data_IF_986983257224
#
_entry.id   IF_986983257224
#
_cell.length_a   1.000
_cell.length_b   1.000
_cell.length_c   1.000
_cell.angle_alpha   90.00
_cell.angle_beta   90.00
_cell.angle_gamma   90.00
#
_symmetry.space_group_name_H-M   'P 1'
#
loop_
_entity.id
_entity.type
_entity.pdbx_description
1 polymer ?
#
# COMPACT_ATOMS: atom_id res chain seq x y z
N UNK A 1 -35.74 -6.03 26.63
CA UNK A 1 -36.10 -6.24 25.45
C UNK A 1 -36.78 -4.55 24.33
N UNK A 2 -35.56 -4.60 24.17
CA UNK A 2 -36.26 -3.27 22.77
C UNK A 2 -35.11 -3.82 21.34
N UNK A 3 -35.69 -4.01 20.28
CA UNK A 3 -34.84 -4.27 19.14
C UNK A 3 -34.92 -3.58 18.37
N UNK A 4 -33.85 -3.02 17.85
CA UNK A 4 -33.21 -2.22 16.69
C UNK A 4 -34.03 -2.09 15.62
N UNK A 5 -34.42 -1.57 14.72
CA UNK A 5 -35.59 -0.86 13.42
C UNK A 5 -34.26 -0.16 12.90
N UNK A 6 -32.97 -1.43 11.96
CA UNK A 6 -32.21 -0.02 10.77
C UNK A 6 -32.21 -1.38 9.36
N UNK A 7 -33.22 -1.12 8.76
CA UNK A 7 -32.80 -2.04 7.30
C UNK A 7 -33.16 -1.52 6.26
N UNK A 8 -32.99 0.08 5.77
CA UNK A 8 -33.67 1.03 4.88
C UNK A 8 -32.18 1.27 3.95
N UNK A 9 -30.84 1.41 4.40
CA UNK A 9 -30.14 2.90 3.57
C UNK A 9 -28.68 1.59 2.55
N UNK A 10 -28.93 0.29 2.70
CA UNK A 10 -27.76 -0.30 2.07
C UNK A 10 -28.55 -1.38 0.67
N UNK A 11 -29.54 -0.93 0.42
CA UNK A 11 -29.94 -1.41 -0.83
C UNK A 11 -30.08 -0.20 -1.61
N UNK A 12 -29.91 1.16 -1.79
CA UNK A 12 -30.16 1.86 -3.04
C UNK A 12 -28.27 2.50 -3.55
N UNK A 13 -27.39 1.95 -2.72
CA UNK A 13 -25.78 2.35 -2.98
C UNK A 13 -25.90 1.16 -4.46
N UNK A 14 -26.84 0.05 -4.08
CA UNK A 14 -26.01 -1.51 -4.85
C UNK A 14 -26.53 -1.40 -6.19
N UNK A 15 -27.71 -0.51 -6.23
CA UNK A 15 -28.12 -0.13 -7.85
C UNK A 15 -27.62 0.46 -8.73
N UNK A 16 -27.25 1.76 -8.00
CA UNK A 16 -26.24 2.73 -9.06
C UNK A 16 -25.12 1.93 -9.52
N UNK A 17 -24.35 1.14 -9.18
CA UNK A 17 -23.66 0.33 -9.68
C UNK A 17 -23.18 -0.53 -10.51
N UNK A 18 -24.93 -1.15 -10.42
CA UNK A 18 -24.85 -2.42 -11.38
C UNK A 18 -25.40 -1.60 -12.68
N UNK A 19 -26.54 -0.59 -12.74
CA UNK A 19 -27.09 0.25 -13.89
C UNK A 19 -25.81 0.96 -14.69
N UNK A 20 -24.79 1.39 -14.39
CA UNK A 20 -23.28 1.77 -14.90
C UNK A 20 -22.65 1.03 -15.94
N UNK A 21 -22.57 -0.24 -15.37
CA UNK A 21 -22.01 -1.51 -16.06
C UNK A 21 -23.16 -1.77 -17.28
N UNK A 22 -23.86 -2.35 -17.57
CA UNK A 22 -24.80 -2.23 -18.04
C UNK A 22 -24.65 -1.39 -19.51
N UNK A 23 -24.57 -0.03 -19.33
CA UNK A 23 -24.59 1.03 -20.09
C UNK A 23 -23.35 1.20 -20.85
N UNK A 24 -22.05 0.26 -20.13
CA UNK A 24 -21.05 0.53 -20.77
C UNK A 24 -20.75 -0.99 -21.76
N UNK A 25 -21.16 -2.25 -21.60
CA UNK A 25 -21.67 -3.11 -22.12
C UNK A 25 -22.73 -2.71 -23.25
N UNK A 26 -23.66 -1.89 -23.24
CA UNK A 26 -24.52 -2.16 -24.46
C UNK A 26 -23.93 -1.28 -25.55
N UNK A 27 -22.91 0.24 -25.39
CA UNK A 27 -22.30 0.84 -25.98
C UNK A 27 -21.79 -0.28 -27.03
N UNK A 28 -20.98 -1.09 -26.23
CA UNK A 28 -19.73 -2.25 -26.96
C UNK A 28 -20.69 -3.04 -27.94
N UNK A 29 -21.66 -3.52 -27.58
CA UNK A 29 -22.52 -4.09 -28.73
C UNK A 29 -23.35 -3.15 -29.28
N UNK A 30 -23.84 -2.10 -29.64
CA UNK A 30 -23.96 -1.03 -30.65
C UNK A 30 -23.26 -1.07 -31.77
N UNK A 31 -22.19 -0.78 -31.09
CA UNK A 31 -20.77 -0.61 -31.73
C UNK A 31 -20.56 -1.98 -33.04
N UNK A 32 -20.71 -2.98 -32.81
CA UNK A 32 -20.14 -4.68 -33.41
C UNK A 32 -21.72 -4.87 -34.60
N UNK A 33 -22.63 -3.97 -34.54
CA UNK A 33 -23.33 -4.58 -35.73
C UNK A 33 -23.37 -4.23 -36.94
N UNK A 34 -22.83 -3.40 -37.42
CA UNK A 34 -22.80 -2.46 -38.70
C UNK A 34 -21.38 -2.86 -39.54
N UNK A 35 -21.83 -3.81 -40.11
CA UNK A 35 -20.59 -3.92 -41.43
C UNK A 35 -19.75 -2.70 -42.31
N UNK A 36 -18.37 -2.29 -41.94
CA UNK A 36 -17.77 -1.81 -42.62
C UNK A 36 -16.41 -2.22 -42.46
N UNK A 37 -15.86 -2.35 -43.46
CA UNK A 37 -14.33 -2.73 -43.48
C UNK A 37 -13.27 -1.97 -42.54
N UNK A 38 -12.45 -3.15 -42.55
CA UNK A 38 -10.98 -2.80 -41.23
C UNK A 38 -10.49 -1.29 -41.37
N UNK A 39 -10.45 -0.62 -40.46
CA UNK A 39 -9.14 0.40 -40.38
C UNK A 39 -8.97 0.14 -38.80
N UNK A 40 -7.77 -0.17 -38.10
CA UNK A 40 -7.00 -0.71 -36.91
C UNK A 40 -7.76 -0.38 -35.66
N UNK A 41 -8.46 -1.39 -35.17
CA UNK A 41 -8.48 -1.58 -33.65
C UNK A 41 -6.67 -0.95 -32.83
N UNK A 42 -7.02 0.52 -32.18
CA UNK A 42 -5.70 1.35 -32.40
C UNK A 42 -4.93 0.90 -31.47
N UNK A 43 -3.50 1.11 -31.94
CA UNK A 43 -2.38 0.82 -30.82
C UNK A 43 -2.82 1.16 -29.16
N UNK A 44 -3.65 2.21 -29.38
CA UNK A 44 -4.11 2.57 -27.87
C UNK A 44 -4.78 0.89 -27.07
N UNK A 45 -5.11 -0.02 -27.40
CA UNK A 45 -5.73 -0.85 -26.79
C UNK A 45 -4.59 -2.20 -26.48
N UNK A 46 -3.63 -2.46 -27.55
CA UNK A 46 -2.11 -3.16 -27.15
C UNK A 46 -1.14 -2.45 -26.48
N UNK A 47 -1.52 -1.39 -26.02
CA UNK A 47 -0.52 -0.64 -25.03
C UNK A 47 -1.02 -0.64 -23.79
N UNK A 48 -2.75 -0.80 -23.52
CA UNK A 48 -2.90 -0.44 -22.70
C UNK A 48 -3.53 -2.25 -21.92
N UNK A 49 -3.85 -3.12 -22.84
CA UNK A 49 -4.23 -4.97 -22.30
C UNK A 49 -3.02 -5.60 -21.87
N UNK A 50 -1.73 -4.95 -21.95
CA UNK A 50 -1.21 -5.72 -21.09
C UNK A 50 -0.88 -5.41 -19.32
N UNK A 51 -1.48 -4.23 -19.08
CA UNK A 51 -1.67 -3.65 -17.71
C UNK A 51 -2.85 -4.66 -17.16
N UNK A 52 -3.89 -4.74 -17.60
CA UNK A 52 -5.47 -5.83 -17.37
C UNK A 52 -5.21 -6.66 -16.91
N UNK A 53 -4.35 -7.69 -18.18
CA UNK A 53 -3.69 -9.15 -17.74
C UNK A 53 -3.33 -8.63 -16.32
N UNK A 54 -2.70 -8.04 -15.70
CA UNK A 54 -1.75 -8.16 -14.46
C UNK A 54 -3.07 -7.80 -13.18
N UNK A 55 -3.98 -7.11 -13.53
CA UNK A 55 -5.15 -7.12 -12.36
C UNK A 55 -5.92 -8.18 -12.34
N UNK A 56 -6.07 -9.25 -12.73
CA UNK A 56 -6.83 -10.38 -12.72
C UNK A 56 -5.41 -11.73 -12.59
N UNK A 57 -4.52 -11.60 -12.66
CA UNK A 57 -2.97 -12.24 -11.80
C UNK A 57 -4.04 -12.47 -10.46
N UNK A 58 -4.25 -14.39 -10.23
CA UNK A 58 -4.87 -14.49 -9.27
C UNK A 58 -4.89 -13.63 -7.53
N UNK A 59 -5.75 -12.83 -7.34
CA UNK A 59 -5.95 -12.42 -5.92
C UNK A 59 -5.66 -14.00 -5.10
N UNK A 60 -4.40 -13.74 -4.47
CA UNK A 60 -3.91 -14.24 -3.94
C UNK A 60 -4.71 -13.80 -2.69
N UNK A 61 -5.33 -15.25 -1.61
CA UNK A 61 -6.58 -14.98 -0.93
C UNK A 61 -5.90 -14.06 0.04
N UNK A 62 -6.22 -12.34 0.50
CA UNK A 62 -5.82 -11.84 1.11
C UNK A 62 -5.79 -12.41 2.54
N UNK A 63 -4.19 -12.68 2.86
CA UNK A 63 -3.72 -13.58 4.22
C UNK A 63 -4.31 -12.44 5.30
N UNK A 64 -5.53 -13.22 6.01
CA UNK A 64 -6.39 -12.60 6.59
C UNK A 64 -5.27 -12.37 7.86
N UNK A 65 -5.10 -10.93 8.01
CA UNK A 65 -3.73 -10.32 9.44
C UNK A 65 -4.80 -10.91 10.34
N UNK A 66 -3.83 -11.14 11.19
CA UNK A 66 -3.98 -11.28 12.87
C UNK A 66 -4.04 -10.00 13.12
N UNK A 67 -4.86 -9.50 14.41
CA UNK A 67 -4.57 -8.36 15.08
C UNK A 67 -3.76 -8.21 15.63
N UNK A 68 -2.67 -8.80 15.72
CA UNK A 68 -1.01 -9.21 16.35
C UNK A 68 -0.34 -9.15 15.43
N UNK A 69 0.49 -8.65 14.99
CA UNK A 69 1.86 -8.12 14.21
C UNK A 69 2.62 -10.02 14.76
N UNK A 70 2.97 -10.51 13.94
CA UNK A 70 3.98 -11.48 14.34
C UNK A 70 5.17 -11.40 14.21
N UNK A 71 6.29 -11.85 15.04
CA UNK A 71 7.81 -11.69 15.62
C UNK A 71 8.47 -12.05 13.85
N UNK A 72 7.98 -13.08 13.55
CA UNK A 72 8.12 -13.59 12.01
C UNK A 72 7.30 -12.57 10.05
N UNK A 73 6.91 -11.78 10.53
CA UNK A 73 6.41 -10.48 9.77
C UNK A 73 7.32 -9.73 9.39
N UNK A 74 7.45 -9.64 8.07
CA UNK A 74 8.43 -7.72 7.43
C UNK A 74 7.41 -6.94 7.31
N UNK A 75 7.68 -5.85 8.03
CA UNK A 75 6.52 -4.76 7.73
C UNK A 75 7.70 -3.74 6.50
N UNK A 76 7.12 -2.86 6.31
CA UNK A 76 7.58 -1.98 5.41
C UNK A 76 7.63 -0.37 5.40
N UNK A 77 8.06 0.33 5.64
CA UNK A 77 8.43 1.61 5.74
C UNK A 77 8.60 2.32 4.04
N UNK A 78 7.62 2.61 3.74
CA UNK A 78 7.76 3.50 2.16
C UNK A 78 8.61 4.99 2.36
N UNK A 79 9.50 5.06 0.96
CA UNK A 79 10.45 6.01 1.00
C UNK A 79 9.35 7.56 -0.01
N UNK A 80 9.90 8.38 0.32
CA UNK A 80 8.75 9.59 -0.29
C UNK A 80 9.99 10.40 -0.70
N UNK A 81 11.21 10.75 0.38
CA UNK A 81 12.08 11.39 0.05
C UNK A 81 13.86 10.97 0.08
N UNK A 82 14.31 11.41 -0.96
CA UNK A 82 15.76 11.23 -1.19
C UNK A 82 16.84 10.79 0.12
N UNK A 83 16.66 11.77 1.40
CA UNK A 83 17.36 11.98 2.47
C UNK A 83 17.16 10.54 3.60
N UNK A 84 15.99 10.17 3.27
CA UNK A 84 16.05 9.15 4.17
C UNK A 84 17.21 7.49 3.58
N UNK A 85 17.65 8.28 2.56
CA UNK A 85 18.96 6.98 1.61
C UNK A 85 19.84 7.52 1.62
N UNK A 86 21.17 7.10 2.27
CA UNK A 86 22.82 7.41 2.06
C UNK A 86 22.78 7.10 0.69
N UNK A 87 24.19 8.27 0.27
CA UNK A 87 24.72 7.87 -1.42
C UNK A 87 25.49 6.10 -1.73
N UNK A 88 25.57 5.42 -0.76
CA UNK A 88 26.08 3.91 -0.86
C UNK A 88 25.04 3.43 -0.14
N UNK A 89 23.23 3.96 -0.35
CA UNK A 89 21.74 3.09 -0.32
C UNK A 89 21.97 2.68 0.80
N UNK A 90 23.10 2.86 1.77
CA UNK A 90 22.46 2.54 3.23
C UNK A 90 21.09 3.18 4.25
N UNK A 91 19.88 2.94 4.92
CA UNK A 91 19.12 3.87 5.72
C UNK A 91 19.59 4.48 6.19
N UNK A 92 18.77 5.44 6.72
CA UNK A 92 19.14 6.50 7.64
C UNK A 92 18.64 6.34 8.60
N UNK A 93 18.84 6.96 10.03
CA UNK A 93 18.35 6.89 10.68
C UNK A 93 16.83 7.25 10.98
N UNK A 94 17.17 8.58 10.55
CA UNK A 94 15.85 9.27 10.09
C UNK A 94 14.68 9.08 9.62
N UNK A 95 15.03 7.56 8.71
CA UNK A 95 13.40 6.99 8.14
C UNK A 95 12.81 6.51 9.24
N UNK A 96 13.37 5.89 10.46
CA UNK A 96 12.91 5.40 11.34
C UNK A 96 12.50 5.66 12.60
N UNK A 97 13.42 6.88 13.29
CA UNK A 97 12.93 8.27 13.63
C UNK A 97 11.01 8.05 14.38
N UNK A 98 10.36 8.08 15.15
CA UNK A 98 9.17 8.64 15.59
C UNK A 98 9.05 10.15 15.22
N UNK A 99 7.68 10.40 14.63
CA UNK A 99 6.93 11.35 14.52
C UNK A 99 6.76 12.13 15.68
N UNK A 100 6.27 13.51 15.50
CA UNK A 100 5.65 14.42 16.54
C UNK A 100 5.06 13.31 17.63
N UNK A 101 4.05 12.84 17.08
CA UNK A 101 2.80 11.74 17.82
C UNK A 101 3.66 10.64 18.76
N UNK A 102 4.74 10.29 18.52
CA UNK A 102 5.67 9.34 19.32
C UNK A 102 5.44 8.18 18.38
N UNK A 103 5.00 8.23 17.18
CA UNK A 103 4.43 7.12 16.61
C UNK A 103 5.72 7.01 15.14
N UNK A 104 5.58 5.10 14.64
CA UNK A 104 6.11 5.44 13.06
C UNK A 104 5.45 4.81 11.84
N UNK A 105 4.87 5.56 11.05
CA UNK A 105 3.94 4.65 10.37
C UNK A 105 4.54 3.47 9.22
N UNK A 106 4.42 2.09 9.25
CA UNK A 106 4.79 0.88 8.56
C UNK A 106 3.27 0.50 7.93
N UNK A 107 3.53 -0.56 7.07
CA UNK A 107 2.74 -1.33 6.34
C UNK A 107 3.24 -2.37 6.26
N UNK A 108 2.05 -3.42 6.85
CA UNK A 108 2.28 -5.09 7.03
C UNK A 108 2.10 -5.33 5.70
N UNK A 109 3.35 -6.37 5.29
CA UNK A 109 3.11 -6.66 3.37
C UNK A 109 3.82 -8.32 3.55
N UNK A 110 3.01 -8.93 4.60
CA UNK A 110 3.06 -10.57 4.92
C UNK A 110 2.09 -10.87 3.81
N UNK A 111 2.25 -12.15 3.16
CA UNK A 111 1.31 -12.26 1.80
C UNK A 111 1.04 -11.78 0.91
N UNK A 112 1.74 -10.28 0.82
CA UNK A 112 2.06 -10.03 -0.37
C UNK A 112 2.74 -10.13 -1.32
N UNK A 113 2.64 -10.52 -2.83
CA UNK A 113 3.69 -10.03 -4.25
C UNK A 113 4.52 -8.75 -3.73
N UNK A 114 5.99 -8.84 -4.84
CA UNK A 114 6.36 -7.70 -5.03
C UNK A 114 5.40 -6.23 -5.57
N UNK A 115 4.80 -6.77 -6.38
CA UNK A 115 4.03 -5.76 -7.27
C UNK A 115 2.32 -5.32 -6.06
N UNK A 116 2.15 -6.36 -5.82
CA UNK A 116 0.89 -5.64 -4.66
C UNK A 116 1.74 -4.91 -3.42
N UNK A 117 3.02 -5.26 -2.88
CA UNK A 117 3.83 -4.14 -1.83
C UNK A 117 3.67 -3.08 -2.64
N UNK A 118 4.50 -2.83 -3.65
CA UNK A 118 4.01 -1.52 -4.47
C UNK A 118 3.20 -0.64 -4.51
N UNK A 119 2.41 -1.44 -5.19
CA UNK A 119 0.78 -0.77 -5.02
C UNK A 119 0.43 -0.50 -3.79
N UNK A 120 0.32 -1.01 -3.15
CA UNK A 120 0.09 -0.38 -1.47
C UNK A 120 0.45 0.56 -1.26
N UNK A 121 2.09 1.11 -1.49
CA UNK A 121 2.82 1.75 -1.24
C UNK A 121 2.11 3.02 -2.02
N UNK A 122 2.07 2.96 -3.40
CA UNK A 122 1.57 3.83 -4.22
C UNK A 122 0.24 4.34 -3.95
N UNK A 123 -1.00 3.80 -3.56
CA UNK A 123 -2.22 4.09 -2.92
C UNK A 123 -2.28 4.22 -2.02
N UNK A 124 -1.72 3.99 -0.66
CA UNK A 124 -1.93 4.24 0.30
C UNK A 124 -1.34 5.68 1.36
N UNK A 125 0.33 5.67 0.45
CA UNK A 125 1.26 6.67 1.04
C UNK A 125 1.37 7.61 0.08
N UNK A 126 2.08 7.10 -1.28
CA UNK A 126 2.47 8.31 -2.45
C UNK A 126 1.40 9.29 -3.04
N UNK A 127 0.41 8.91 -3.31
CA UNK A 127 -1.02 9.49 -3.74
C UNK A 127 -1.25 10.26 -2.66
N UNK A 128 -2.00 9.70 -1.20
CA UNK A 128 -1.89 10.49 -0.59
C UNK A 128 -1.44 11.72 -0.02
N UNK A 129 -0.20 11.67 -0.25
CA UNK A 129 0.77 12.94 -0.09
C UNK A 129 1.21 13.46 -0.89
N UNK A 130 0.71 13.05 -2.27
CA UNK A 130 1.13 13.66 -3.39
C UNK A 130 2.49 13.80 -3.59
N UNK A 131 3.48 12.46 -3.71
CA UNK A 131 5.00 12.67 -3.38
C UNK A 131 5.18 11.46 -4.17
N UNK A 132 6.16 11.45 -4.96
CA UNK A 132 6.70 10.32 -5.65
C UNK A 132 7.13 9.29 -4.73
N UNK A 133 6.94 7.92 -5.39
CA UNK A 133 7.07 7.05 -4.64
C UNK A 133 8.36 6.38 -4.66
N UNK A 134 9.82 6.60 -4.11
CA UNK A 134 11.43 6.57 -4.21
C UNK A 134 11.84 4.61 -3.97
N UNK A 135 11.44 4.34 -3.16
CA UNK A 135 11.43 3.04 -2.51
C UNK A 135 10.86 2.73 -1.39
N UNK A 136 11.10 1.84 -0.92
CA UNK A 136 10.73 1.02 0.59
C UNK A 136 11.54 0.39 1.27
N UNK A 137 11.67 0.45 2.67
CA UNK A 137 12.26 -0.19 3.93
C UNK A 137 11.59 -1.18 4.26
N UNK A 138 12.39 -2.33 4.09
CA UNK A 138 11.67 -3.91 4.70
C UNK A 138 12.47 -4.00 6.23
N UNK A 139 11.39 -4.63 7.02
CA UNK A 139 12.11 -4.42 8.30
C UNK A 139 11.72 -5.99 8.66
N UNK A 140 12.23 -6.62 9.81
CA UNK A 140 12.04 -7.75 10.26
C UNK A 140 11.00 -7.41 12.15
N UNK A 141 9.41 -7.77 12.07
CA UNK A 141 9.09 -7.33 13.27
C UNK A 141 9.70 -7.67 14.58
N UNK A 142 10.23 -9.18 14.32
CA UNK A 142 11.23 -9.29 15.33
C UNK A 142 12.26 -8.26 16.02
N UNK A 143 12.71 -7.71 15.30
CA UNK A 143 13.69 -6.71 15.57
C UNK A 143 12.86 -5.51 16.54
N UNK A 144 11.82 -5.41 16.00
CA UNK A 144 10.58 -3.66 16.65
C UNK A 144 10.66 -4.86 17.97
N UNK A 145 10.29 -5.41 18.13
CA UNK A 145 10.24 -5.99 19.14
C UNK A 145 11.53 -6.32 20.32
N UNK A 146 12.82 -6.78 19.60
CA UNK A 146 13.60 -6.98 20.86
C UNK A 146 14.06 -5.35 20.87
N UNK A 147 13.79 -4.17 20.20
CA UNK A 147 13.77 -2.95 20.82
C UNK A 147 13.06 -2.53 21.77
N UNK A 148 11.87 -3.41 22.44
CA UNK A 148 11.09 -3.08 23.17
C UNK A 148 9.71 -2.17 22.99
N UNK A 149 9.68 -2.30 21.50
CA UNK A 149 8.90 -1.70 21.11
C UNK A 149 7.45 -2.01 20.68
N UNK A 150 6.29 -1.89 20.54
CA UNK A 150 5.13 -2.80 19.51
C UNK A 150 4.41 -1.70 18.55
N UNK A 151 4.21 -2.95 18.14
CA UNK A 151 3.03 -2.67 16.85
C UNK A 151 1.47 -2.09 17.38
N UNK A 152 0.58 -1.14 17.05
CA UNK A 152 -0.79 -0.81 16.80
C UNK A 152 -0.88 -1.04 15.70
N UNK A 153 -1.31 -1.95 15.12
CA UNK A 153 -2.22 -1.97 13.87
C UNK A 153 -3.27 -1.53 13.67
N UNK A 154 -3.76 -0.91 12.42
CA UNK A 154 -4.99 -0.16 12.37
C UNK A 154 -6.58 -0.90 12.71
N UNK A 155 -7.79 -0.55 12.95
CA UNK A 155 -8.51 -1.61 13.30
C UNK A 155 -9.18 -2.14 11.78
N UNK A 156 -9.53 -1.74 10.67
CA UNK A 156 -9.24 -2.05 9.28
C UNK A 156 -7.75 -2.75 9.33
N UNK A 157 -8.04 -4.07 9.24
CA UNK A 157 -7.25 -4.96 8.44
C UNK A 157 -6.88 -4.82 6.91
N UNK A 158 -7.87 -4.22 5.98
CA UNK A 158 -7.72 -3.74 4.83
C UNK A 158 -6.39 -2.74 4.25
N UNK A 159 -6.28 -1.97 5.54
CA UNK A 159 -5.30 -1.05 5.22
C UNK A 159 -3.89 -1.37 5.25
N UNK A 160 -3.80 -2.76 6.62
CA UNK A 160 -2.57 -3.47 6.10
C UNK A 160 -1.61 -2.02 7.14
N UNK A 161 -1.63 -1.19 7.58
CA UNK A 161 -1.35 0.21 8.03
C UNK A 161 -0.90 -0.69 9.74
N UNK A 162 -0.13 0.43 10.33
CA UNK A 162 0.46 0.16 11.42
C UNK A 162 1.61 0.81 12.14
N UNK A 163 1.19 1.12 13.19
CA UNK A 163 2.20 2.13 13.39
C UNK A 163 2.94 1.46 14.83
N UNK A 164 4.79 1.85 14.76
CA UNK A 164 5.54 1.51 15.47
C UNK A 164 5.16 2.24 16.72
N UNK A 165 4.69 2.04 17.80
CA UNK A 165 4.63 2.96 19.30
C UNK A 165 5.09 2.32 20.48
N UNK A 166 5.62 3.13 21.53
CA UNK A 166 6.28 2.86 22.85
C UNK A 166 8.12 3.40 22.30
N UNK A 167 8.72 4.14 21.93
CA UNK A 167 9.28 4.64 21.78
C UNK A 167 10.08 5.53 23.45
N UNK A 168 10.61 5.32 23.49
CA UNK A 168 11.24 5.79 25.08
C UNK A 168 11.34 7.43 24.58
N UNK A 169 10.83 8.43 25.78
CA UNK A 169 10.65 9.77 25.73
C UNK A 169 11.91 10.27 25.50
N UNK A 170 13.65 9.51 25.60
CA UNK A 170 15.20 10.71 25.85
C UNK A 170 15.30 9.93 23.90
N UNK A 171 15.60 11.51 23.38
CA UNK A 171 15.62 11.54 22.11
C UNK A 171 16.97 10.62 21.52
N UNK A 172 17.86 10.56 22.53
CA UNK A 172 19.58 9.85 22.44
C UNK A 172 18.82 8.03 22.56
N UNK A 173 17.96 7.83 22.61
CA UNK A 173 17.43 6.08 23.06
C UNK A 173 16.83 5.93 21.77
N UNK A 174 15.76 6.81 21.41
CA UNK A 174 15.49 7.21 20.03
C UNK A 174 16.06 6.91 18.91
N UNK A 175 16.90 7.52 18.27
CA UNK A 175 17.82 6.97 17.88
C UNK A 175 18.72 6.18 17.66
N UNK A 176 19.25 5.91 18.90
CA UNK A 176 20.03 4.74 18.97
C UNK A 176 19.06 3.10 18.55
N UNK A 177 17.88 3.57 18.72
CA UNK A 177 16.85 2.46 18.44
C UNK A 177 16.97 2.50 16.89
N UNK A 178 16.45 3.92 16.51
CA UNK A 178 15.81 3.65 14.85
C UNK A 178 17.75 3.49 14.02
N UNK A 179 18.91 3.87 14.88
CA UNK A 179 19.90 3.47 14.03
C UNK A 179 20.35 1.83 14.14
N UNK A 180 19.51 1.27 14.51
CA UNK A 180 19.93 -0.60 14.79
C UNK A 180 18.51 -1.15 13.83
N UNK A 181 17.17 -0.27 13.46
CA UNK A 181 16.21 -0.49 12.96
C UNK A 181 16.82 -0.14 11.90
N UNK A 182 17.35 0.92 11.16
CA UNK A 182 18.27 1.47 9.92
C UNK A 182 19.30 0.32 9.34
N UNK A 183 19.93 0.21 10.36
CA UNK A 183 20.77 -0.82 9.78
C UNK A 183 20.42 -2.18 9.48
N UNK A 184 19.70 -2.75 9.90
CA UNK A 184 19.34 -3.95 9.66
C UNK A 184 18.03 -4.13 8.29
N UNK A 185 16.91 -2.80 8.09
CA UNK A 185 16.33 -2.39 7.07
C UNK A 185 16.92 -2.94 5.64
N UNK A 186 16.32 -3.27 4.87
CA UNK A 186 16.67 -4.07 3.60
C UNK A 186 15.78 -2.98 2.86
N UNK A 187 16.52 -2.13 1.99
CA UNK A 187 16.31 -0.74 1.16
C UNK A 187 15.93 -1.75 -0.25
N UNK A 188 14.64 -1.24 -0.58
CA UNK A 188 14.57 -1.54 -1.85
C UNK A 188 14.11 -0.50 -3.07
N UNK A 189 14.64 0.22 -3.63
CA UNK A 189 14.67 0.92 -4.86
C UNK A 189 13.33 0.81 -5.50
N UNK A 190 12.04 1.76 -6.06
CA UNK A 190 11.70 1.62 -6.84
C UNK A 190 12.00 1.50 -8.04
N UNK A 191 10.76 0.67 -8.62
CA UNK A 191 11.47 0.23 -10.09
C UNK A 191 11.58 1.19 -11.29
N UNK A 192 10.67 2.09 -10.83
CA UNK A 192 10.79 3.36 -12.02
C UNK A 192 10.43 4.29 -11.31
N UNK A 193 11.34 5.81 -11.23
CA UNK A 193 10.49 6.61 -10.64
C UNK A 193 9.38 7.49 -11.59
N UNK A 194 7.89 7.02 -10.72
CA UNK A 194 7.07 7.16 -11.19
C UNK A 194 6.80 9.19 -10.85
N UNK A 195 7.34 9.80 -12.31
CA UNK A 195 7.44 10.86 -12.46
C UNK A 195 5.97 11.90 -12.05
N UNK A 196 6.26 13.07 -11.18
CA UNK A 196 4.71 13.44 -10.83
C UNK A 196 4.15 14.01 -12.23
N UNK A 197 2.35 14.01 -12.07
CA UNK A 197 2.31 14.23 -13.16
C UNK A 197 1.92 15.77 -13.21
N UNK A 198 2.90 16.19 -14.60
CA UNK A 198 2.80 17.60 -14.97
C UNK A 198 1.34 18.29 -14.37
#
# INVERSE_FOLDING_TARGET
MEILHWNGLLATIARSWLVSQERALSLTRAYLGEGREHMGLSSFLRRFLPSLSRIFGESSPIAELTPVVSRLETVSKYQLEKRDLRSNRTVRHSAFMPASDGARSVFRILGLSDSETWNLGLEKVARVRNLPLLGRFDVNAGLVYDQELRFNPDADRRSRHADIVGWPPEKEKQQSIAQVLAAEARAIPSPKPIQRPT
#
